data_IF_355967663374
#
_entry.id   IF_355967663374
#
_cell.length_a   1.000
_cell.length_b   1.000
_cell.length_c   1.000
_cell.angle_alpha   90.00
_cell.angle_beta   90.00
_cell.angle_gamma   90.00
#
_symmetry.space_group_name_H-M   'P 1'
#
loop_
_entity.id
_entity.type
_entity.pdbx_description
1 polymer ?
#
# COMPACT_ATOMS: atom_id res chain seq x y z
N UNK A 1 -12.94 -16.30 -11.09
CA UNK A 1 -12.10 -15.13 -10.95
C UNK A 1 -12.29 -14.54 -12.02
N UNK A 2 -12.71 -13.26 -12.12
CA UNK A 2 -13.05 -12.57 -12.85
C UNK A 2 -11.95 -11.63 -13.75
N UNK A 3 -11.44 -11.70 -15.15
CA UNK A 3 -10.17 -10.97 -15.61
C UNK A 3 -10.31 -9.54 -15.13
N UNK A 4 -11.46 -8.77 -14.83
CA UNK A 4 -11.73 -7.55 -15.55
C UNK A 4 -10.79 -7.34 -13.30
N UNK A 5 -11.16 -8.22 -12.53
CA UNK A 5 -10.92 -7.89 -10.88
C UNK A 5 -8.97 -7.92 -11.02
N UNK A 6 -8.75 -8.72 -11.47
CA UNK A 6 -7.14 -8.93 -11.97
C UNK A 6 -6.88 -7.61 -12.64
N UNK A 7 -7.21 -7.10 -13.35
CA UNK A 7 -6.95 -5.93 -14.14
C UNK A 7 -6.84 -5.04 -13.75
N UNK A 8 -7.81 -4.75 -12.44
CA UNK A 8 -8.03 -3.33 -11.70
C UNK A 8 -7.26 -3.34 -10.84
N UNK A 9 -7.13 -4.56 -9.99
CA UNK A 9 -5.98 -5.22 -9.13
C UNK A 9 -4.42 -4.61 -9.69
N UNK A 10 -4.21 -4.87 -11.35
CA UNK A 10 -2.32 -4.83 -11.55
C UNK A 10 -2.81 -3.22 -11.88
N UNK A 11 -3.62 -2.59 -12.15
CA UNK A 11 -3.32 -1.06 -12.42
C UNK A 11 -3.37 -0.24 -11.23
N UNK A 12 -3.91 -0.99 -9.97
CA UNK A 12 -3.51 -0.17 -8.59
C UNK A 12 -2.30 -0.56 -8.29
N UNK A 13 -1.60 -1.63 -8.78
CA UNK A 13 -0.04 -1.68 -8.27
C UNK A 13 0.94 -0.78 -9.24
N UNK A 14 0.54 -1.02 -10.36
CA UNK A 14 0.77 -0.05 -11.51
C UNK A 14 0.98 1.71 -11.07
N UNK A 15 -0.09 1.96 -10.15
CA UNK A 15 -0.35 3.69 -10.06
C UNK A 15 0.72 3.64 -8.69
N UNK A 16 0.58 2.57 -7.80
CA UNK A 16 1.19 2.99 -6.18
C UNK A 16 3.05 2.69 -6.64
N UNK A 17 3.23 2.16 -7.82
CA UNK A 17 4.51 1.91 -7.83
C UNK A 17 4.93 3.35 -9.04
N UNK A 18 4.21 3.81 -9.43
CA UNK A 18 4.43 5.21 -10.08
C UNK A 18 4.92 6.29 -9.39
N UNK A 19 4.12 6.25 -8.06
CA UNK A 19 4.32 7.48 -7.06
C UNK A 19 5.76 7.32 -6.36
N UNK A 20 6.37 6.13 -6.93
CA UNK A 20 7.70 5.58 -6.34
C UNK A 20 7.49 4.86 -5.13
N UNK A 21 6.39 3.88 -4.15
CA UNK A 21 6.43 3.34 -3.73
C UNK A 21 6.76 1.81 -4.26
N UNK A 22 7.73 1.36 -2.83
CA UNK A 22 8.05 -0.39 -3.80
C UNK A 22 6.98 -1.18 -2.84
N UNK A 23 5.92 -1.65 -4.05
CA UNK A 23 4.91 -3.06 -3.21
C UNK A 23 5.57 -4.31 -2.95
N UNK A 24 4.91 -4.62 -1.48
CA UNK A 24 5.81 -5.45 -1.11
C UNK A 24 4.71 -7.06 -0.90
N UNK A 25 3.12 -6.32 -0.86
CA UNK A 25 2.59 -7.59 -0.56
C UNK A 25 1.11 -6.99 -1.24
N UNK A 26 0.38 -7.82 -1.82
CA UNK A 26 -1.17 -7.74 -1.76
C UNK A 26 -1.83 -9.08 -2.02
N UNK A 27 -3.50 -8.25 -1.29
CA UNK A 27 -4.27 -9.43 -0.99
C UNK A 27 -5.67 -9.23 -1.84
N UNK A 28 -6.18 -10.09 -2.30
CA UNK A 28 -7.53 -9.81 -3.23
C UNK A 28 -8.31 -10.89 -2.32
N UNK A 29 -9.68 -9.88 -1.85
CA UNK A 29 -10.37 -10.99 -1.29
C UNK A 29 -12.02 -10.29 -2.06
N UNK A 30 -12.20 -11.60 -2.84
CA UNK A 30 -13.75 -11.43 -2.99
C UNK A 30 -14.99 -11.42 -2.40
N UNK A 31 -15.71 -10.76 -1.81
CA UNK A 31 -16.67 -10.96 -0.82
C UNK A 31 -17.75 -11.49 -1.42
N UNK A 32 -18.09 -12.76 -1.87
CA UNK A 32 -19.70 -13.40 -2.00
C UNK A 32 -20.83 -12.97 -0.76
N UNK A 33 -21.79 -11.60 -1.24
CA UNK A 33 -22.27 -11.75 -0.17
C UNK A 33 -23.54 -13.48 0.32
N UNK A 34 -23.93 -13.61 1.01
CA UNK A 34 -24.36 -14.49 1.36
C UNK A 34 -26.08 -14.40 1.52
N UNK A 35 -26.02 -13.10 1.05
CA UNK A 35 -27.20 -12.10 0.62
C UNK A 35 -27.82 -12.28 -0.88
N UNK A 36 -28.65 -13.47 -0.94
CA UNK A 36 -28.91 -13.68 -2.38
C UNK A 36 -29.58 -12.01 -3.06
N UNK A 37 -29.56 -10.77 -2.75
CA UNK A 37 -29.97 -9.88 -3.07
C UNK A 37 -29.32 -8.83 -3.50
N UNK A 38 -28.03 -8.60 -3.30
CA UNK A 38 -26.49 -7.87 -3.50
C UNK A 38 -25.79 -8.64 -5.03
N UNK A 39 -26.60 -8.58 -6.20
CA UNK A 39 -26.13 -8.63 -7.26
C UNK A 39 -24.73 -7.98 -8.09
N UNK A 40 -24.01 -7.28 -6.99
CA UNK A 40 -23.03 -6.95 -7.00
C UNK A 40 -21.45 -7.42 -6.02
N UNK A 41 -21.17 -7.86 -6.69
CA UNK A 41 -19.69 -8.75 -6.16
C UNK A 41 -19.01 -7.84 -6.04
N UNK A 42 -18.65 -7.10 -4.29
CA UNK A 42 -17.65 -6.57 -3.99
C UNK A 42 -16.28 -7.10 -3.43
N UNK A 43 -15.57 -6.75 -4.59
CA UNK A 43 -13.92 -7.00 -4.90
C UNK A 43 -13.20 -6.04 -3.14
N UNK A 44 -12.35 -6.55 -2.72
CA UNK A 44 -11.47 -5.94 -1.67
C UNK A 44 -9.97 -6.18 -2.22
N UNK A 45 -9.45 -5.00 -2.22
CA UNK A 45 -7.65 -5.54 -2.30
C UNK A 45 -7.11 -4.63 -1.11
N UNK A 46 -6.49 -5.24 -0.68
CA UNK A 46 -4.98 -4.63 0.03
C UNK A 46 -3.87 -4.54 -0.37
N UNK A 47 -2.90 -3.39 -0.12
CA UNK A 47 -1.86 -3.08 -0.61
C UNK A 47 -1.07 -2.80 0.48
N UNK A 48 0.20 -3.45 0.69
CA UNK A 48 0.86 -3.06 1.53
C UNK A 48 2.37 -2.47 0.82
N UNK A 49 2.73 -1.20 0.90
CA UNK A 49 4.09 -0.55 0.25
C UNK A 49 4.64 -0.10 0.74
N UNK A 50 5.96 0.02 0.84
CA UNK A 50 7.19 1.09 1.48
C UNK A 50 7.80 2.10 0.70
N UNK A 51 8.35 3.17 0.67
CA UNK A 51 8.68 4.16 0.23
C UNK A 51 10.30 4.78 1.23
N UNK A 52 11.30 5.08 1.10
CA UNK A 52 11.53 5.47 2.02
C UNK A 52 11.92 7.17 1.79
N UNK A 53 12.05 7.82 2.91
CA UNK A 53 11.66 9.60 3.20
C UNK A 53 13.40 9.36 3.06
N UNK A 54 13.91 10.72 2.44
CA UNK A 54 15.17 11.13 3.11
C UNK A 54 14.86 11.66 4.48
N UNK A 55 15.35 11.46 5.32
CA UNK A 55 15.34 12.14 6.36
C UNK A 55 16.15 13.12 6.32
N UNK A 56 15.54 14.43 5.85
CA UNK A 56 16.83 15.85 6.56
C UNK A 56 17.42 15.64 8.19
N UNK A 57 18.37 14.56 7.74
CA UNK A 57 19.55 14.65 8.95
C UNK A 57 19.99 15.90 8.63
N UNK A 58 19.56 17.06 8.89
CA UNK A 58 19.95 18.21 8.96
C UNK A 58 21.13 17.77 10.28
N UNK A 59 22.54 18.40 9.45
CA UNK A 59 23.75 18.20 10.51
C UNK A 59 23.68 18.82 11.20
N UNK A 60 22.96 19.20 12.59
CA UNK A 60 23.22 19.50 14.02
C UNK A 60 22.81 18.75 15.45
N UNK A 61 23.53 17.70 15.09
CA UNK A 61 23.34 17.13 16.42
C UNK A 61 24.82 16.93 17.20
N UNK A 62 25.70 17.77 16.75
CA UNK A 62 26.99 17.99 17.77
C UNK A 62 26.87 19.06 18.71
N UNK A 63 25.59 19.99 19.21
CA UNK A 63 25.65 20.92 19.85
C UNK A 63 24.58 20.18 20.91
N UNK A 64 24.50 19.32 20.95
CA UNK A 64 23.32 18.93 22.26
C UNK A 64 24.28 18.65 23.52
N UNK A 65 23.96 19.22 24.57
CA UNK A 65 24.67 19.63 25.86
C UNK A 65 23.95 18.57 26.78
N UNK A 66 23.17 18.00 26.88
CA UNK A 66 22.75 16.64 27.71
C UNK A 66 23.28 15.58 27.40
N UNK A 67 23.74 15.19 25.95
CA UNK A 67 24.58 13.84 25.93
C UNK A 67 25.25 13.28 26.77
N UNK A 68 25.62 12.43 28.13
CA UNK A 68 26.18 11.95 29.23
C UNK A 68 27.16 10.85 28.69
N UNK A 69 28.15 10.75 28.91
CA UNK A 69 29.32 9.74 27.96
C UNK A 69 29.38 8.55 28.75
#
# INVERSE_FOLDING_TARGET
MDDDMLADQRRLIELVEAEGWEVTDVELSAYDSPWEDEDDPEATVTITARKPYESDEDDDADDNPFRVK
#
